data_IF_635135273782
#
_entry.id   IF_635135273782
#
_cell.length_a   1.000
_cell.length_b   1.000
_cell.length_c   1.000
_cell.angle_alpha   90.00
_cell.angle_beta   90.00
_cell.angle_gamma   90.00
#
_symmetry.space_group_name_H-M   'P 1'
#
loop_
_entity.id
_entity.type
_entity.pdbx_description
1 polymer ?
#
# COMPACT_ATOMS: atom_id res chain seq x y z
N UNK A 1 -11.94 -3.31 3.61
CA UNK A 1 -10.16 -3.13 3.55
C UNK A 1 -10.33 -3.09 1.78
N UNK A 2 -9.22 -1.85 1.86
CA UNK A 2 -9.02 -1.80 -0.08
C UNK A 2 -8.18 -2.44 -0.39
N UNK A 3 -6.95 -3.56 -0.12
CA UNK A 3 -6.08 -4.15 -0.19
C UNK A 3 -6.96 -6.03 -0.12
N UNK A 4 -6.24 -6.89 -1.26
CA UNK A 4 -6.74 -8.12 -1.87
C UNK A 4 -5.34 -8.47 -1.80
N UNK A 5 -4.92 -9.50 -0.99
CA UNK A 5 -3.34 -10.37 -1.08
C UNK A 5 -4.23 -11.74 -1.44
N UNK A 6 -3.20 -12.04 -2.34
CA UNK A 6 -3.76 -13.14 -3.31
C UNK A 6 -2.12 -14.05 -3.63
N UNK A 7 -1.62 -13.82 -2.83
CA UNK A 7 -0.23 -14.88 -2.41
C UNK A 7 -0.55 -14.76 -1.17
N UNK A 8 0.78 -16.04 -0.96
CA UNK A 8 1.16 -16.26 0.61
C UNK A 8 2.12 -14.96 0.99
N UNK A 9 1.77 -14.47 2.19
CA UNK A 9 2.20 -12.98 2.62
C UNK A 9 3.87 -13.70 3.23
N UNK A 10 4.07 -14.91 3.72
CA UNK A 10 4.90 -15.36 3.84
C UNK A 10 6.20 -15.04 3.52
N UNK A 11 5.74 -15.46 2.16
CA UNK A 11 7.34 -14.92 1.08
C UNK A 11 7.87 -13.68 1.49
N UNK A 12 7.24 -12.53 1.95
CA UNK A 12 7.69 -11.33 2.11
C UNK A 12 8.61 -11.13 3.24
N UNK A 13 8.29 -11.80 4.23
CA UNK A 13 9.29 -12.13 5.52
C UNK A 13 10.72 -12.87 5.08
N UNK A 14 10.36 -14.06 3.79
CA UNK A 14 11.88 -15.04 3.57
C UNK A 14 12.66 -14.41 3.04
N UNK A 15 12.02 -13.50 1.93
CA UNK A 15 12.58 -12.84 0.94
C UNK A 15 13.28 -11.48 1.53
N UNK A 16 12.51 -10.59 1.96
CA UNK A 16 12.52 -9.39 2.17
C UNK A 16 12.85 -8.89 3.73
N UNK A 17 12.35 -9.68 5.08
CA UNK A 17 13.19 -9.84 6.21
C UNK A 17 14.15 -10.17 6.46
N UNK A 18 14.58 -10.50 5.75
CA UNK A 18 16.27 -10.86 5.96
C UNK A 18 17.40 -9.82 5.64
N UNK A 19 17.22 -8.69 5.94
CA UNK A 19 17.40 -7.53 4.95
C UNK A 19 17.75 -6.79 6.60
N UNK A 20 18.98 -6.72 7.66
CA UNK A 20 18.89 -6.43 8.85
C UNK A 20 19.53 -4.71 8.44
N UNK A 21 20.19 -4.30 7.45
CA UNK A 21 20.47 -2.91 7.50
C UNK A 21 18.40 -1.83 6.93
N UNK A 22 17.99 -2.57 6.62
CA UNK A 22 16.84 -2.05 6.55
C UNK A 22 16.18 -2.08 7.80
N UNK A 23 15.23 -0.94 8.21
CA UNK A 23 14.28 -0.19 9.69
C UNK A 23 12.98 -0.33 8.67
N UNK A 24 12.86 -0.71 7.62
CA UNK A 24 11.50 -0.68 6.62
C UNK A 24 11.74 -0.89 4.92
N UNK A 25 10.99 -1.68 4.84
CA UNK A 25 10.93 -2.11 2.90
C UNK A 25 9.36 -1.97 2.30
N UNK A 26 9.32 -1.19 1.60
CA UNK A 26 7.80 -1.11 1.28
C UNK A 26 8.18 -1.20 -0.25
N UNK A 27 6.87 -1.35 -1.03
CA UNK A 27 7.33 -0.52 -2.29
C UNK A 27 7.24 0.67 -2.90
N UNK A 28 8.15 1.19 -3.98
CA UNK A 28 8.64 2.80 -3.92
C UNK A 28 8.20 2.97 -5.25
N UNK A 29 6.78 3.53 -5.14
CA UNK A 29 5.90 4.12 -6.28
C UNK A 29 6.57 4.96 -6.51
N UNK A 30 6.23 5.66 -7.58
CA UNK A 30 6.57 6.79 -8.72
C UNK A 30 5.18 7.53 -8.82
N UNK A 31 4.29 7.36 -8.41
CA UNK A 31 2.95 7.04 -8.69
C UNK A 31 2.85 9.08 -8.15
N UNK A 32 2.10 9.84 -8.92
CA UNK A 32 1.24 10.93 -7.98
C UNK A 32 -0.32 10.34 -9.09
N UNK A 33 -1.01 11.27 -7.60
CA UNK A 33 -2.68 10.94 -7.88
C UNK A 33 -3.00 12.39 -8.80
N UNK A 34 -3.71 12.16 -9.76
CA UNK A 34 -4.52 13.25 -10.66
C UNK A 34 -5.99 13.68 -10.36
N UNK A 35 -6.49 12.89 -9.05
CA UNK A 35 -7.41 13.40 -8.57
C UNK A 35 -7.49 13.90 -7.41
N UNK A 36 -8.38 15.01 -7.41
CA UNK A 36 -8.10 16.09 -5.78
C UNK A 36 -9.00 15.52 -4.87
N UNK A 37 -10.04 14.53 -5.26
CA UNK A 37 -10.82 14.08 -4.09
C UNK A 37 -10.96 12.79 -3.99
N UNK A 38 -10.90 11.91 -2.87
CA UNK A 38 -11.30 10.50 -2.52
C UNK A 38 -12.93 10.37 -3.23
N UNK A 39 -13.14 8.89 -2.74
CA UNK A 39 -14.51 8.39 -3.02
C UNK A 39 -15.39 8.14 -1.87
N UNK A 40 -14.06 8.44 -0.49
CA UNK A 40 -15.27 8.93 0.41
C UNK A 40 -15.06 11.03 0.79
N UNK A 41 -15.03 11.37 -0.18
CA UNK A 41 -14.99 13.03 -0.51
C UNK A 41 -13.98 13.74 0.53
N UNK A 42 -12.84 12.77 0.76
CA UNK A 42 -11.76 13.85 1.45
C UNK A 42 -11.00 14.31 0.18
N UNK A 43 -10.13 15.15 0.47
CA UNK A 43 -9.16 15.48 -0.27
C UNK A 43 -8.12 15.08 -0.05
N UNK A 44 -7.52 14.80 -2.07
CA UNK A 44 -6.22 14.00 -1.93
C UNK A 44 -5.63 14.92 -1.91
N UNK A 45 -4.52 14.31 -0.96
CA UNK A 45 -3.40 15.20 -0.56
C UNK A 45 -2.61 14.30 -1.35
N UNK A 46 -0.86 15.27 -2.35
CA UNK A 46 0.15 15.09 -2.61
C UNK A 46 1.05 15.42 -1.74
N UNK A 47 1.63 14.22 -1.68
CA UNK A 47 2.97 14.20 -0.65
C UNK A 47 3.79 13.58 -1.32
N UNK A 48 5.44 13.78 -1.04
CA UNK A 48 6.08 12.83 -1.47
C UNK A 48 6.48 11.44 -1.06
N UNK A 49 6.92 10.29 -1.97
CA UNK A 49 6.31 8.96 -1.50
C UNK A 49 5.06 8.53 -1.19
N UNK A 50 4.48 9.11 -2.02
CA UNK A 50 2.66 8.90 -2.18
C UNK A 50 2.63 7.34 -2.17
N UNK A 51 1.75 6.55 -1.67
CA UNK A 51 1.52 5.14 -1.58
C UNK A 51 2.44 4.26 -1.02
N UNK A 52 3.87 4.73 -0.35
CA UNK A 52 4.86 3.63 0.03
C UNK A 52 4.05 3.95 1.25
N UNK A 53 3.69 4.20 2.21
CA UNK A 53 2.97 3.96 3.38
C UNK A 53 1.74 2.44 3.71
N UNK A 54 1.21 2.72 2.67
CA UNK A 54 0.21 1.77 2.54
C UNK A 54 0.63 0.28 2.59
N UNK A 55 1.86 -0.16 2.45
CA UNK A 55 2.25 -1.87 2.70
C UNK A 55 3.69 -1.85 2.94
N UNK A 56 3.95 -1.80 4.16
CA UNK A 56 5.11 -2.18 5.33
C UNK A 56 5.48 -3.00 5.18
N UNK A 57 7.03 -3.36 5.49
CA UNK A 57 7.48 -4.53 6.04
C UNK A 57 8.38 -3.67 7.53
N UNK A 58 8.13 -4.38 8.42
CA UNK A 58 8.93 -3.51 9.56
C UNK A 58 9.83 -4.46 10.23
N UNK A 59 11.15 -3.81 9.95
CA UNK A 59 12.25 -4.55 11.33
C UNK A 59 12.35 -4.31 12.11
N UNK A 60 11.41 -4.53 13.55
CA UNK A 60 11.11 -3.66 14.99
C UNK A 60 12.05 -3.96 16.18
N UNK A 61 13.68 -4.61 15.27
CA UNK A 61 14.62 -4.58 16.35
C UNK A 61 15.67 -3.35 15.50
N UNK A 62 15.52 -2.90 14.68
CA UNK A 62 15.85 -1.93 14.22
C UNK A 62 15.73 -0.59 14.99
N UNK A 63 16.81 -0.14 14.98
CA UNK A 63 17.05 1.29 16.24
C UNK A 63 16.37 2.43 15.77
N UNK A 64 16.00 3.04 14.26
CA UNK A 64 15.32 3.72 13.57
C UNK A 64 13.75 3.87 13.41
N UNK A 65 13.19 2.36 13.85
CA UNK A 65 12.15 2.49 13.73
C UNK A 65 11.59 2.71 15.25
N UNK A 66 12.59 2.77 16.46
CA UNK A 66 12.52 3.15 17.58
C UNK A 66 11.91 4.63 18.45
N UNK A 67 12.85 5.44 17.11
CA UNK A 67 12.85 7.00 16.96
C UNK A 67 10.79 7.54 16.56
N UNK A 68 10.22 6.98 15.99
CA UNK A 68 9.41 7.23 15.34
C UNK A 68 8.38 7.03 17.16
N UNK A 69 8.09 8.56 17.64
CA UNK A 69 7.65 8.14 19.12
C UNK A 69 6.25 8.45 19.19
N UNK A 70 5.13 8.02 20.06
CA UNK A 70 3.95 8.58 20.52
C UNK A 70 3.37 9.76 20.48
N UNK A 71 4.56 10.58 20.88
CA UNK A 71 4.32 11.93 20.74
C UNK A 71 4.08 12.85 19.13
N UNK A 72 5.31 11.94 18.43
CA UNK A 72 5.40 12.43 16.84
C UNK A 72 4.00 11.96 15.91
N UNK A 73 3.80 10.52 16.24
CA UNK A 73 2.12 10.00 15.66
C UNK A 73 1.23 11.09 16.18
N UNK A 74 1.58 11.91 17.35
CA UNK A 74 -0.04 11.98 17.83
C UNK A 74 0.16 13.62 16.92
N UNK A 75 1.42 14.21 16.92
CA UNK A 75 1.61 15.52 16.73
C UNK A 75 2.08 16.04 15.25
N UNK A 76 2.85 14.93 14.30
CA UNK A 76 3.39 15.21 13.12
C UNK A 76 2.28 15.13 12.10
N UNK A 77 2.27 16.21 10.85
CA UNK A 77 0.79 15.93 9.79
C UNK A 77 0.84 14.57 9.24
N UNK A 78 -0.02 13.80 8.64
CA UNK A 78 -0.07 12.95 7.97
C UNK A 78 0.54 12.31 6.90
N UNK A 79 1.33 13.60 6.19
CA UNK A 79 1.89 13.58 5.01
C UNK A 79 3.55 13.64 5.50
N UNK A 80 4.10 13.88 6.39
CA UNK A 80 5.32 13.43 7.24
C UNK A 80 5.51 12.08 7.61
N UNK A 81 4.21 11.22 8.40
CA UNK A 81 4.33 10.30 8.97
C UNK A 81 4.03 9.30 7.59
N UNK A 82 3.44 9.69 6.27
CA UNK A 82 3.28 8.95 5.42
C UNK A 82 4.28 8.77 4.24
N UNK A 83 5.53 10.05 4.11
CA UNK A 83 6.42 10.05 4.10
C UNK A 83 7.87 9.20 4.61
N UNK A 84 7.38 9.01 5.48
CA UNK A 84 8.67 8.64 6.32
C UNK A 84 9.38 9.77 6.96
N UNK A 85 9.53 10.82 7.16
CA UNK A 85 10.47 11.89 7.15
C UNK A 85 11.45 11.52 8.47
N UNK A 86 11.17 10.88 9.44
CA UNK A 86 12.08 10.35 10.41
C UNK A 86 12.87 9.43 9.97
N UNK A 87 12.72 9.27 8.73
CA UNK A 87 13.71 8.31 7.83
C UNK A 87 14.45 8.67 6.94
N UNK A 88 14.42 9.70 6.64
CA UNK A 88 14.67 10.99 5.70
C UNK A 88 16.58 10.61 5.17
N UNK A 89 17.58 10.15 6.30
CA UNK A 89 18.58 9.64 6.26
C UNK A 89 18.94 8.55 5.69
N UNK A 90 18.08 7.31 6.06
CA UNK A 90 17.68 6.29 5.81
C UNK A 90 17.94 5.41 4.56
N UNK A 91 18.24 4.49 4.05
CA UNK A 91 18.00 4.09 3.09
C UNK A 91 16.59 2.64 3.49
N UNK A 92 15.21 3.38 2.79
CA UNK A 92 14.22 1.71 2.63
C UNK A 92 14.57 0.91 2.11
N UNK A 93 14.17 0.25 2.14
CA UNK A 93 14.32 -1.14 1.48
C UNK A 93 13.61 -0.87 0.19
N UNK A 94 13.60 -2.04 -0.98
CA UNK A 94 12.20 -2.13 -1.78
C UNK A 94 11.62 -3.04 -1.85
N UNK A 95 10.53 -3.23 -1.85
CA UNK A 95 9.46 -4.80 -1.84
C UNK A 95 9.22 -4.38 -3.56
N UNK A 96 8.98 -5.62 -4.31
CA UNK A 96 8.65 -5.54 -5.94
C UNK A 96 7.28 -5.15 -5.66
N UNK A 97 7.06 -4.11 -7.07
CA UNK A 97 5.44 -3.75 -7.24
C UNK A 97 4.13 -4.72 -6.72
N UNK A 98 4.40 -6.11 -7.47
CA UNK A 98 3.41 -6.94 -6.82
C UNK A 98 2.71 -7.24 -6.15
N UNK A 99 3.31 -6.91 -4.64
CA UNK A 99 3.08 -6.65 -3.46
C UNK A 99 2.49 -5.34 -3.02
N UNK A 100 2.66 -4.47 -3.69
CA UNK A 100 1.31 -3.26 -3.56
C UNK A 100 0.88 -2.70 -5.29
N UNK A 101 0.19 -3.72 -5.78
CA UNK A 101 -0.18 -3.05 -6.98
C UNK A 101 -1.36 -2.37 -7.35
N UNK A 102 -1.08 -0.58 -7.59
CA UNK A 102 -2.24 0.14 -7.56
C UNK A 102 -3.19 -0.18 -8.63
N UNK A 103 -4.33 0.15 -8.38
CA UNK A 103 -5.47 -0.16 -9.07
C UNK A 103 -5.49 1.17 -10.30
N UNK A 104 -5.84 1.39 -11.16
CA UNK A 104 -6.02 1.99 -12.26
C UNK A 104 -4.76 3.28 -12.52
N UNK A 105 -3.19 2.54 -11.86
CA UNK A 105 -1.78 2.95 -12.44
C UNK A 105 -0.90 1.99 -12.67
N UNK A 106 -1.13 0.95 -12.11
CA UNK A 106 0.23 -0.43 -11.96
C UNK A 106 0.31 -0.42 -13.21
N UNK A 107 1.48 -0.92 -13.99
CA UNK A 107 1.62 -2.06 -14.94
C UNK A 107 0.59 -3.16 -14.83
N UNK A 108 0.21 -2.80 -16.08
CA UNK A 108 -0.87 -4.25 -16.50
C UNK A 108 -0.59 -6.06 -16.85
N UNK A 109 0.81 -5.35 -17.16
CA UNK A 109 2.16 -6.91 -17.32
C UNK A 109 2.34 -7.63 -16.18
N UNK A 110 2.30 -6.48 -14.99
CA UNK A 110 2.38 -7.10 -13.68
C UNK A 110 1.42 -7.81 -12.75
N UNK A 111 1.80 -9.35 -12.67
CA UNK A 111 0.47 -10.60 -12.08
C UNK A 111 0.41 -9.77 -10.38
N UNK A 112 -0.26 -9.10 -9.82
CA UNK A 112 0.00 -8.88 -8.27
C UNK A 112 -0.11 -10.08 -7.65
N UNK A 113 0.58 -9.55 -6.70
CA UNK A 113 0.18 -10.95 -5.32
C UNK A 113 -0.18 -9.83 -4.10
N UNK A 114 -0.35 -8.74 -4.22
CA UNK A 114 -1.22 -7.37 -3.14
C UNK A 114 -2.25 -6.82 -4.64
N UNK A 115 -3.31 -6.27 -4.51
CA UNK A 115 -3.82 -5.76 -5.16
C UNK A 115 -4.28 -4.52 -4.28
N UNK A 116 -4.18 -3.05 -4.69
CA UNK A 116 -4.54 -2.04 -4.01
C UNK A 116 -5.82 -0.92 -4.72
N UNK A 117 -6.80 -1.10 -4.19
CA UNK A 117 -7.63 -0.29 -4.52
C UNK A 117 -7.89 1.20 -4.08
N UNK A 118 -6.97 1.65 -4.49
CA UNK A 118 -6.66 3.22 -4.06
C UNK A 118 -7.84 4.46 -4.89
N UNK A 119 -8.42 3.56 -5.67
CA UNK A 119 -9.52 4.70 -6.11
C UNK A 119 -11.04 4.69 -5.10
N UNK A 120 -10.51 3.22 -4.02
CA UNK A 120 -12.12 2.89 -3.66
C UNK A 120 -12.75 1.55 -3.53
N UNK A 121 -12.37 0.79 -4.78
CA UNK A 121 -12.76 -0.57 -5.02
C UNK A 121 -13.84 -1.14 -4.73
N UNK A 122 -14.14 -2.31 -4.91
CA UNK A 122 -15.42 -2.70 -4.92
C UNK A 122 -16.55 -2.86 -3.84
N UNK A 123 -15.68 -2.12 -2.65
CA UNK A 123 -16.74 -2.30 -1.37
C UNK A 123 -17.95 -1.06 -1.37
N UNK A 124 -17.13 0.26 -2.56
CA UNK A 124 -18.24 0.53 -2.81
C UNK A 124 -19.22 0.79 -3.90
N UNK A 125 -20.45 0.52 -3.51
CA UNK A 125 -21.46 0.63 -4.34
C UNK A 125 -21.54 1.19 -5.79
N UNK A 126 -20.60 2.87 -5.81
CA UNK A 126 -20.91 3.49 -6.55
C UNK A 126 -19.11 3.39 -7.46
N UNK A 127 -18.03 2.63 -6.68
CA UNK A 127 -16.78 2.62 -7.59
C UNK A 127 -16.94 1.85 -8.91
N UNK A 128 -16.05 2.74 -9.94
CA UNK A 128 -15.97 1.84 -11.14
C UNK A 128 -14.58 1.36 -11.21
N UNK A 129 -14.19 0.43 -12.08
CA UNK A 129 -12.78 0.09 -12.55
C UNK A 129 -12.39 0.81 -13.36
N UNK A 130 -11.30 1.52 -13.60
CA UNK A 130 -10.45 2.34 -14.87
C UNK A 130 -10.23 1.61 -15.95
N UNK A 131 -9.96 0.50 -15.94
CA UNK A 131 -9.40 -0.15 -16.86
C UNK A 131 -10.10 -2.07 -16.60
N UNK A 132 -9.85 -3.04 -17.89
CA UNK A 132 -10.39 -4.15 -17.37
C UNK A 132 -9.87 -4.86 -16.74
N UNK A 133 -8.60 -4.76 -16.74
CA UNK A 133 -7.68 -5.30 -15.17
C UNK A 133 -7.94 -5.30 -13.93
N UNK A 134 -8.00 -3.85 -13.87
CA UNK A 134 -9.02 -3.17 -12.11
C UNK A 134 -10.13 -4.16 -12.12
N UNK A 135 -11.27 -3.84 -13.12
CA UNK A 135 -11.88 -5.22 -13.21
C UNK A 135 -12.47 -6.87 -12.91
N UNK A 136 -11.38 -7.06 -13.58
CA UNK A 136 -11.10 -8.36 -12.90
C UNK A 136 -10.52 -8.29 -11.82
N UNK A 137 -9.75 -8.26 -11.25
CA UNK A 137 -9.37 -8.29 -9.42
C UNK A 137 -10.01 -7.41 -9.24
N UNK A 138 -11.52 -6.84 -9.38
CA UNK A 138 -12.01 -6.50 -8.40
C UNK A 138 -13.38 -7.29 -8.49
N UNK A 139 -13.78 -8.20 -9.80
CA UNK A 139 -14.56 -9.57 -9.85
C UNK A 139 -13.97 -10.87 -8.62
N UNK A 140 -12.42 -10.79 -8.78
CA UNK A 140 -11.99 -12.33 -8.05
C UNK A 140 -12.08 -11.57 -6.24
N UNK A 141 -12.30 -10.43 -6.02
CA UNK A 141 -12.10 -10.03 -4.28
C UNK A 141 -13.59 -10.26 -4.38
N UNK A 142 -14.37 -9.41 -5.21
CA UNK A 142 -16.02 -9.97 -4.86
C UNK A 142 -16.28 -11.33 -4.65
N UNK A 143 -15.78 -12.13 -5.82
CA UNK A 143 -16.11 -13.87 -5.64
C UNK A 143 -15.59 -14.32 -4.13
N UNK A 144 -14.54 -13.79 -4.13
CA UNK A 144 -13.48 -14.67 -2.27
C UNK A 144 -14.66 -13.69 -1.08
N UNK A 145 -14.85 -12.35 -1.43
CA UNK A 145 -15.42 -12.19 -0.39
C UNK A 145 -16.94 -12.67 0.14
N UNK A 146 -17.61 -13.05 -1.29
CA UNK A 146 -18.33 -14.30 -1.28
C UNK A 146 -19.08 -15.13 -0.52
N UNK A 147 -17.67 -15.74 -0.97
CA UNK A 147 -16.97 -17.19 -0.49
C UNK A 147 -17.25 -17.37 1.62
N UNK A 148 -16.40 -16.06 1.68
CA UNK A 148 -15.66 -15.88 3.25
C UNK A 148 -17.21 -15.97 4.05
N UNK A 149 -18.31 -15.16 3.30
CA UNK A 149 -19.39 -14.82 3.94
C UNK A 149 -20.75 -16.09 3.92
N UNK A 150 -20.06 -16.85 3.29
CA UNK A 150 -21.04 -18.47 3.32
C UNK A 150 -20.24 -19.50 3.83
N UNK A 151 -19.84 -19.17 4.25
CA UNK A 151 -18.85 -20.45 5.53
C UNK A 151 -18.61 -19.78 6.19
#
# INVERSE_FOLDING_TARGET
>A
ADMFVRSDITEIFDVYGTDKDKAISCVQHTHTPTETTKMDGQVQTIYRRKNWSSFVLWNCDHPWVKELTIADVNTKPGSWLHAFEWMDIYPIGNIPLEWNWLDGDSDENIAPKNVHFTTGGPVYPDWKPKRDIDAKYAKEWTDFYRFMLSN
#
